data_IF_622064628438
#
_entry.id   IF_622064628438
#
_cell.length_a   1.000
_cell.length_b   1.000
_cell.length_c   1.000
_cell.angle_alpha   90.00
_cell.angle_beta   90.00
_cell.angle_gamma   90.00
#
_symmetry.space_group_name_H-M   'P 1'
#
loop_
_entity.id
_entity.type
_entity.pdbx_description
1 polymer ?
#
# COMPACT_ATOMS: atom_id res chain seq x y z
N UNK A 1 36.18 34.67 24.38
CA UNK A 1 35.48 34.24 24.25
C UNK A 1 34.53 33.65 23.04
N UNK A 2 35.72 33.34 21.95
CA UNK A 2 35.47 33.14 21.09
C UNK A 2 35.32 31.63 20.41
N UNK A 3 35.70 30.84 21.62
CA UNK A 3 35.84 29.55 20.57
C UNK A 3 34.81 28.42 20.75
N UNK A 4 33.86 28.89 21.82
CA UNK A 4 32.07 27.63 22.07
C UNK A 4 31.72 27.55 20.78
N UNK A 5 31.28 28.83 20.26
CA UNK A 5 30.08 28.72 19.01
C UNK A 5 30.77 27.76 17.83
N UNK A 6 32.18 28.06 17.64
CA UNK A 6 32.50 26.59 16.75
C UNK A 6 32.61 25.49 16.94
N UNK A 7 32.32 24.84 18.18
CA UNK A 7 32.77 23.73 19.05
C UNK A 7 30.92 23.21 18.86
N UNK A 8 30.35 24.05 19.26
CA UNK A 8 28.86 23.67 19.00
C UNK A 8 28.02 23.52 17.50
N UNK A 9 28.69 24.04 16.76
CA UNK A 9 28.39 23.76 15.33
C UNK A 9 29.15 22.37 14.98
N UNK A 10 30.41 21.91 15.06
CA UNK A 10 30.79 21.01 14.39
C UNK A 10 30.05 19.94 15.29
N UNK A 11 29.66 19.83 16.49
CA UNK A 11 28.91 18.74 17.73
C UNK A 11 27.33 18.70 16.38
N UNK A 12 26.92 19.92 16.26
CA UNK A 12 25.35 19.71 15.16
C UNK A 12 25.47 19.25 14.01
N UNK A 13 26.49 19.43 13.44
CA UNK A 13 26.96 19.03 11.86
C UNK A 13 27.20 17.35 11.97
N UNK A 14 27.94 16.81 13.26
CA UNK A 14 28.16 15.16 13.49
C UNK A 14 26.49 14.74 14.06
N UNK A 15 25.24 15.54 14.54
CA UNK A 15 24.81 14.91 14.94
C UNK A 15 23.55 15.00 13.60
N UNK A 16 23.93 15.65 12.44
CA UNK A 16 22.92 15.98 11.21
C UNK A 16 23.57 14.25 10.60
N UNK A 17 24.73 14.48 10.33
CA UNK A 17 25.46 13.63 9.36
C UNK A 17 25.10 12.15 10.27
N UNK A 18 24.97 11.47 11.26
CA UNK A 18 24.43 10.42 12.06
C UNK A 18 23.55 10.08 11.79
N UNK A 19 22.37 10.96 11.53
CA UNK A 19 21.04 11.43 11.22
C UNK A 19 20.75 10.43 9.51
N UNK A 20 21.28 11.09 9.19
CA UNK A 20 20.98 11.10 7.37
C UNK A 20 21.67 9.80 7.18
N UNK A 21 22.59 8.73 7.92
CA UNK A 21 23.27 7.88 7.82
C UNK A 21 21.91 6.79 7.88
N UNK A 22 21.17 7.14 9.12
CA UNK A 22 20.43 6.19 9.88
C UNK A 22 19.07 5.96 8.74
N UNK A 23 18.94 7.38 8.34
CA UNK A 23 17.59 7.21 7.29
C UNK A 23 18.14 6.92 5.95
N UNK A 24 19.39 7.18 5.19
CA UNK A 24 19.44 6.73 4.10
C UNK A 24 20.26 5.60 3.73
N UNK A 25 20.52 4.59 5.40
CA UNK A 25 20.85 2.95 5.31
C UNK A 25 19.96 2.57 4.93
N UNK A 26 18.42 2.63 5.36
CA UNK A 26 17.10 1.86 5.14
C UNK A 26 16.89 1.48 3.49
N UNK A 27 17.02 2.95 2.63
CA UNK A 27 16.73 3.14 1.21
C UNK A 27 17.68 2.14 0.51
N UNK A 28 18.99 2.34 1.01
CA UNK A 28 20.06 1.58 0.43
C UNK A 28 20.32 0.22 0.53
N UNK A 29 19.94 -0.21 1.76
CA UNK A 29 20.25 -1.85 2.29
C UNK A 29 18.72 -2.03 1.39
N UNK A 30 17.18 -1.68 1.69
CA UNK A 30 16.48 -2.38 0.81
C UNK A 30 17.00 -2.89 -0.91
N UNK A 31 17.46 -1.82 -0.88
CA UNK A 31 18.12 -1.90 -3.02
C UNK A 31 19.24 -2.97 -3.25
N UNK A 32 20.21 -2.45 -2.25
CA UNK A 32 21.34 -3.98 -1.66
C UNK A 32 20.44 -5.16 -1.89
N UNK A 33 19.82 -5.10 -0.91
CA UNK A 33 19.11 -6.84 -0.41
C UNK A 33 18.22 -7.36 -1.15
N UNK A 34 17.50 -6.61 -2.05
CA UNK A 34 17.02 -7.20 -3.65
C UNK A 34 17.83 -7.56 -4.64
N UNK A 35 18.67 -6.18 -4.79
CA UNK A 35 19.51 -6.60 -5.88
C UNK A 35 20.70 -8.07 -5.56
N UNK A 36 20.91 -8.34 -4.40
CA UNK A 36 22.06 -9.36 -4.07
C UNK A 36 21.39 -10.78 -3.56
N UNK A 37 20.09 -10.56 -3.12
CA UNK A 37 18.81 -11.11 -2.83
C UNK A 37 17.89 -11.57 -3.52
N UNK A 38 17.70 -11.99 -4.77
CA UNK A 38 16.89 -11.94 -5.17
C UNK A 38 15.77 -13.02 -4.98
N UNK A 39 15.96 -14.16 -4.05
CA UNK A 39 14.87 -15.16 -3.95
C UNK A 39 14.75 -15.07 -2.25
N UNK A 40 15.46 -13.69 -1.15
CA UNK A 40 14.99 -13.72 -0.44
C UNK A 40 13.45 -13.01 0.59
N UNK A 41 12.47 -13.75 0.51
CA UNK A 41 11.32 -13.09 0.49
C UNK A 41 11.35 -12.98 2.63
N UNK A 42 10.26 -12.28 3.01
CA UNK A 42 10.36 -12.07 4.50
C UNK A 42 11.14 -11.13 5.25
N UNK A 43 11.61 -11.74 6.93
CA UNK A 43 11.70 -10.91 7.55
C UNK A 43 13.51 -10.86 7.48
N UNK A 44 14.35 -11.76 6.53
CA UNK A 44 15.65 -11.35 6.49
C UNK A 44 15.93 -9.93 5.57
N UNK A 45 15.09 -9.59 4.76
CA UNK A 45 14.78 -8.39 4.05
C UNK A 45 15.50 -7.17 4.99
N UNK A 46 15.03 -7.44 6.49
CA UNK A 46 15.14 -6.13 7.26
C UNK A 46 16.66 -5.87 7.95
N UNK A 47 17.25 -8.00 7.41
CA UNK A 47 18.30 -7.74 8.16
C UNK A 47 19.21 -6.95 7.80
N UNK A 48 19.60 -6.64 6.44
CA UNK A 48 20.48 -6.23 5.13
C UNK A 48 20.39 -4.60 5.40
N UNK A 49 19.36 -3.77 5.12
CA UNK A 49 19.52 -2.59 6.10
C UNK A 49 19.85 -2.45 6.89
N UNK A 50 19.56 -2.96 8.53
CA UNK A 50 20.44 -2.87 9.79
C UNK A 50 21.68 -3.39 9.60
N UNK A 51 22.35 -4.49 8.78
CA UNK A 51 23.60 -4.54 8.80
C UNK A 51 24.46 -3.45 8.00
N UNK A 52 24.06 -2.97 6.67
CA UNK A 52 24.44 -1.48 6.25
C UNK A 52 24.32 -0.13 7.19
N UNK A 53 23.01 -0.14 7.88
CA UNK A 53 23.36 1.09 8.87
C UNK A 53 24.37 0.43 9.68
N UNK A 54 24.29 -0.67 10.60
CA UNK A 54 25.76 -0.85 11.64
C UNK A 54 26.79 -0.45 11.31
N UNK A 55 27.15 -0.96 9.55
CA UNK A 55 28.99 -1.10 9.42
C UNK A 55 29.13 1.02 9.12
N UNK A 56 27.71 1.83 8.37
CA UNK A 56 28.01 2.85 8.02
C UNK A 56 28.08 3.43 9.27
N UNK A 57 27.35 3.25 10.85
CA UNK A 57 27.50 3.76 12.04
C UNK A 57 29.13 3.56 12.44
N UNK A 58 29.60 2.20 12.14
CA UNK A 58 31.01 2.32 12.71
C UNK A 58 31.84 3.18 12.22
N UNK A 59 31.71 3.35 10.84
CA UNK A 59 32.58 3.84 10.00
C UNK A 59 32.59 5.48 10.49
N UNK A 60 30.98 5.52 10.57
CA UNK A 60 31.16 7.36 11.10
C UNK A 60 31.40 7.59 12.47
N UNK A 61 31.22 6.23 13.44
CA UNK A 61 32.11 6.49 14.95
C UNK A 61 33.78 6.91 14.66
N UNK A 62 34.43 6.01 13.57
CA UNK A 62 35.75 5.98 13.73
C UNK A 62 35.84 7.56 12.73
N UNK A 63 35.50 8.11 11.67
CA UNK A 63 35.51 8.99 10.94
C UNK A 63 35.84 10.57 11.81
N UNK A 64 34.99 10.38 12.90
CA UNK A 64 33.99 11.81 13.95
C UNK A 64 35.41 11.06 15.08
N UNK A 65 36.02 10.55 15.16
CA UNK A 65 36.63 10.12 16.45
C UNK A 65 36.02 10.17 17.55
N UNK A 66 34.54 9.89 17.58
CA UNK A 66 33.81 10.05 18.84
C UNK A 66 33.66 9.01 19.96
N UNK A 67 34.23 9.87 21.22
CA UNK A 67 34.52 9.31 22.33
C UNK A 67 33.81 8.91 23.07
N UNK A 68 32.55 9.40 22.68
CA UNK A 68 31.46 9.15 23.67
C UNK A 68 30.27 8.30 23.23
N UNK A 69 30.53 6.75 23.28
CA UNK A 69 29.19 5.80 23.04
C UNK A 69 28.07 5.80 23.50
N UNK A 70 28.01 7.50 23.98
CA UNK A 70 26.69 7.43 24.96
C UNK A 70 25.78 8.29 23.84
N UNK A 71 26.83 9.50 23.24
CA UNK A 71 26.47 10.83 22.24
C UNK A 71 25.97 9.93 21.14
N UNK A 72 26.18 8.76 20.26
CA UNK A 72 26.17 7.88 19.35
C UNK A 72 24.77 7.10 19.62
N UNK A 73 24.61 6.32 20.75
CA UNK A 73 23.34 5.81 20.94
C UNK A 73 21.98 6.60 20.85
N UNK A 74 21.69 7.71 21.14
CA UNK A 74 21.09 8.70 21.49
C UNK A 74 20.77 8.95 19.89
N UNK A 75 22.00 9.55 19.43
CA UNK A 75 21.63 10.11 17.85
C UNK A 75 20.30 8.60 17.41
N UNK A 76 21.46 7.30 16.93
CA UNK A 76 20.92 6.09 16.56
C UNK A 76 19.21 5.83 17.44
N UNK A 77 19.18 5.66 18.36
CA UNK A 77 18.09 5.71 19.03
C UNK A 77 17.20 6.62 18.16
N UNK A 78 17.34 8.13 18.23
CA UNK A 78 16.28 8.85 17.56
C UNK A 78 15.97 8.46 16.26
N UNK A 79 16.78 8.02 15.49
CA UNK A 79 16.77 8.20 14.05
C UNK A 79 16.14 6.09 13.77
N UNK A 80 15.62 5.79 14.84
CA UNK A 80 14.82 4.47 15.10
C UNK A 80 14.03 4.79 15.19
N UNK A 81 13.81 5.82 15.98
CA UNK A 81 11.90 6.29 16.64
C UNK A 81 12.12 6.86 15.33
N UNK A 82 12.32 7.67 14.47
CA UNK A 82 11.81 8.25 13.10
C UNK A 82 11.38 7.29 11.60
N UNK A 83 12.43 6.24 11.85
CA UNK A 83 12.25 5.18 10.56
C UNK A 83 11.36 4.30 11.40
N UNK A 84 10.94 4.31 12.86
CA UNK A 84 9.46 3.72 13.33
C UNK A 84 8.72 4.11 12.62
N UNK A 85 8.63 5.42 12.71
CA UNK A 85 7.28 6.73 12.49
C UNK A 85 6.69 6.51 11.16
N UNK A 86 8.06 6.29 10.34
CA UNK A 86 7.50 6.35 8.65
C UNK A 86 7.14 5.01 8.24
N UNK A 87 7.60 3.98 8.79
CA UNK A 87 7.38 2.48 8.39
C UNK A 87 5.78 2.07 9.36
N UNK A 88 5.55 2.58 10.52
CA UNK A 88 4.10 2.79 10.63
C UNK A 88 2.85 3.46 9.83
N UNK A 89 3.65 4.84 9.26
CA UNK A 89 2.89 5.46 8.15
C UNK A 89 2.85 4.95 7.33
N UNK A 90 3.68 4.04 6.64
CA UNK A 90 3.56 3.54 5.61
C UNK A 90 2.64 2.01 5.49
N UNK A 91 2.69 1.15 6.51
CA UNK A 91 2.25 0.23 6.77
C UNK A 91 0.62 0.58 7.10
N UNK A 92 -0.02 1.81 7.90
CA UNK A 92 -1.19 2.46 7.95
C UNK A 92 -1.30 2.92 6.41
N UNK A 93 -0.93 3.33 5.49
CA UNK A 93 -1.33 3.75 4.29
C UNK A 93 -1.24 2.43 3.36
N UNK A 94 -0.78 0.79 3.29
CA UNK A 94 -0.70 0.08 2.85
C UNK A 94 -2.04 -1.06 3.45
N UNK A 95 -2.44 -0.94 4.61
CA UNK A 95 -3.58 -1.70 4.74
C UNK A 95 -4.96 -0.94 4.64
N UNK A 96 -4.75 -0.08 4.39
CA UNK A 96 -5.94 0.87 3.92
C UNK A 96 -6.32 0.68 2.39
N UNK A 97 -5.15 0.21 1.29
CA UNK A 97 -5.20 -0.62 0.55
C UNK A 97 -5.63 -1.95 -0.25
N UNK A 98 -5.13 -2.75 1.26
CA UNK A 98 -5.66 -4.07 1.10
C UNK A 98 -6.77 -4.85 1.62
N UNK A 99 -7.63 -3.38 2.19
CA UNK A 99 -9.37 -3.87 2.81
C UNK A 99 -10.42 -3.74 2.36
N UNK A 100 -9.93 -3.22 0.83
CA UNK A 100 -11.04 -2.95 0.02
C UNK A 100 -11.06 -4.00 -1.52
N UNK A 101 -12.28 -4.98 -1.51
CA UNK A 101 -12.05 -4.73 -3.23
C UNK A 101 -13.21 -3.86 -3.91
N UNK A 102 -13.09 -4.12 -5.49
CA UNK A 102 -13.94 -3.56 -6.01
C UNK A 102 -14.90 -4.22 -6.98
N UNK A 103 -15.79 -4.00 -7.18
CA UNK A 103 -16.86 -4.46 -8.07
C UNK A 103 -16.70 -3.41 -9.37
N UNK A 104 -16.26 -4.20 -10.73
CA UNK A 104 -16.17 -3.79 -11.77
C UNK A 104 -17.54 -3.68 -12.68
N UNK A 105 -18.29 -2.41 -13.23
CA UNK A 105 -19.20 -2.69 -14.40
C UNK A 105 -19.00 -2.03 -15.69
N UNK A 106 -19.26 -3.10 -16.37
CA UNK A 106 -19.66 -2.69 -17.97
C UNK A 106 -20.79 -2.73 -18.52
N UNK A 107 -20.91 -1.88 -18.81
CA UNK A 107 -22.34 -1.78 -20.09
C UNK A 107 -22.24 -1.50 -21.24
N UNK A 108 -23.14 -2.38 -21.67
CA UNK A 108 -23.68 -2.47 -23.07
C UNK A 108 -24.41 -1.88 -23.76
N UNK A 109 -24.15 -1.14 -24.84
CA UNK A 109 -25.61 -0.73 -25.51
C UNK A 109 -26.81 -1.88 -26.35
N UNK A 110 -25.75 -2.98 -26.85
CA UNK A 110 -26.33 -3.99 -27.59
C UNK A 110 -25.98 -5.24 -26.40
N UNK A 111 -26.65 -6.56 -26.76
CA UNK A 111 -26.68 -7.76 -25.82
C UNK A 111 -24.81 -8.30 -26.56
N UNK A 112 -24.51 -8.88 -25.87
CA UNK A 112 -23.09 -9.80 -26.04
C UNK A 112 -23.37 -11.05 -25.95
N UNK A 113 -24.44 -12.03 -25.74
CA UNK A 113 -24.34 -13.05 -25.47
C UNK A 113 -26.09 -13.67 -24.71
N UNK A 114 -25.91 -14.44 -24.08
CA UNK A 114 -27.17 -14.88 -23.03
C UNK A 114 -26.96 -14.41 -21.73
N UNK A 115 -27.79 -13.56 -21.27
CA UNK A 115 -28.06 -12.80 -19.80
C UNK A 115 -28.94 -13.08 -18.64
N UNK A 116 -28.09 -13.75 -17.82
CA UNK A 116 -29.60 -13.57 -16.47
C UNK A 116 -30.14 -12.20 -16.13
N UNK A 117 -31.78 -12.31 -16.13
CA UNK A 117 -32.33 -11.43 -15.42
C UNK A 117 -32.22 -11.05 -14.11
N UNK A 118 -32.21 -9.69 -13.70
CA UNK A 118 -32.26 -9.42 -12.34
C UNK A 118 -32.81 -8.38 -12.40
N UNK A 119 -33.93 -8.88 -11.11
CA UNK A 119 -35.29 -7.69 -10.78
C UNK A 119 -35.02 -6.76 -9.69
N UNK A 120 -35.42 -5.32 -9.86
CA UNK A 120 -35.11 -4.75 -8.69
C UNK A 120 -35.22 -5.01 -7.29
N UNK A 121 -36.02 -5.72 -7.11
CA UNK A 121 -36.54 -6.47 -6.11
C UNK A 121 -34.81 -7.47 -5.24
N UNK A 122 -34.51 -7.77 -6.28
CA UNK A 122 -32.99 -8.64 -5.40
C UNK A 122 -32.23 -7.66 -5.51
N UNK A 123 -31.56 -7.05 -6.38
CA UNK A 123 -30.92 -5.94 -6.13
C UNK A 123 -30.89 -5.05 -4.41
N UNK A 124 -32.15 -5.03 -4.07
CA UNK A 124 -32.34 -4.37 -3.16
C UNK A 124 -31.52 -5.06 -1.65
N UNK A 125 -31.58 -6.46 -2.17
CA UNK A 125 -30.57 -7.70 -0.94
C UNK A 125 -29.15 -7.01 -0.70
N UNK A 126 -28.24 -6.65 -2.12
CA UNK A 126 -27.30 -6.51 -2.23
C UNK A 126 -27.13 -4.82 -2.66
N UNK A 127 -27.06 -3.61 -1.77
CA UNK A 127 -26.66 -2.47 -1.35
C UNK A 127 -25.27 -2.15 -2.13
N UNK A 128 -24.44 -2.73 -1.98
CA UNK A 128 -23.12 -2.51 -2.90
C UNK A 128 -23.03 -2.92 -4.35
N UNK A 129 -24.08 -3.76 -4.34
CA UNK A 129 -24.40 -3.73 -6.48
C UNK A 129 -25.29 -2.80 -6.80
N UNK A 130 -26.41 -2.37 -5.64
CA UNK A 130 -27.06 -1.27 -6.22
C UNK A 130 -26.04 0.64 -6.28
N UNK A 131 -25.33 0.00 -5.83
CA UNK A 131 -24.65 1.19 -5.71
C UNK A 131 -23.78 1.10 -6.61
N UNK A 132 -23.18 -0.22 -7.29
CA UNK A 132 -22.05 0.11 -8.41
C UNK A 132 -22.66 -0.16 -9.69
N UNK A 133 -23.99 -0.57 -9.76
CA UNK A 133 -24.65 0.04 -11.28
C UNK A 133 -25.40 1.09 -11.17
N UNK A 134 -25.64 2.10 -10.25
CA UNK A 134 -25.58 3.63 -9.97
C UNK A 134 -24.39 4.42 -10.91
N UNK A 135 -23.43 4.16 -10.55
CA UNK A 135 -22.17 4.45 -10.67
C UNK A 135 -21.79 5.95 -9.98
N UNK A 136 -22.41 5.87 -9.08
CA UNK A 136 -22.37 6.92 -7.88
C UNK A 136 -21.17 6.89 -7.04
N UNK A 137 -20.19 8.09 -7.05
CA UNK A 137 -19.02 7.78 -6.58
C UNK A 137 -17.91 6.53 -6.45
N UNK A 138 -18.43 6.09 -7.73
CA UNK A 138 -17.36 4.91 -8.60
C UNK A 138 -15.80 5.83 -9.49
N UNK A 139 -15.02 4.66 -9.39
CA UNK A 139 -13.86 5.73 -10.78
C UNK A 139 -14.33 5.04 -12.05
N UNK A 140 -14.45 5.84 -12.93
CA UNK A 140 -14.99 5.99 -14.37
C UNK A 140 -13.23 5.27 -14.80
N UNK A 141 -13.69 4.24 -16.22
CA UNK A 141 -12.49 3.58 -16.89
C UNK A 141 -12.72 4.51 -17.94
N UNK A 142 -13.97 4.10 -18.33
CA UNK A 142 -14.59 4.98 -20.32
C UNK A 142 -16.19 5.74 -19.66
N UNK A 143 -16.61 5.98 -21.00
CA UNK A 143 -18.25 6.46 -20.61
C UNK A 143 -18.87 5.05 -20.14
N UNK A 144 -18.30 3.84 -20.51
CA UNK A 144 -19.21 2.54 -20.34
C UNK A 144 -18.55 1.71 -18.85
N UNK A 145 -17.67 1.56 -18.97
CA UNK A 145 -17.26 1.22 -17.67
C UNK A 145 -16.64 1.91 -16.34
N UNK A 146 -16.79 1.13 -15.23
CA UNK A 146 -16.53 2.10 -13.82
C UNK A 146 -15.80 0.88 -13.25
N UNK A 147 -15.33 0.95 -11.72
CA UNK A 147 -15.23 0.17 -10.76
C UNK A 147 -15.66 1.36 -9.39
N UNK A 148 -15.96 0.05 -8.34
CA UNK A 148 -16.33 1.01 -7.24
C UNK A 148 -15.79 0.20 -6.01
N UNK A 149 -14.75 0.29 -5.54
CA UNK A 149 -14.46 -0.02 -3.87
C UNK A 149 -15.55 -0.30 -3.09
N UNK A 150 -15.51 -1.25 -2.59
CA UNK A 150 -16.50 -2.02 -1.79
C UNK A 150 -15.52 -2.67 -0.47
N UNK A 151 -16.56 -2.88 0.66
CA UNK A 151 -15.72 -3.88 1.86
C UNK A 151 -15.67 -5.15 1.69
N UNK A 152 -14.69 -6.02 1.96
CA UNK A 152 -14.62 -7.10 1.54
C UNK A 152 -15.88 -8.22 1.50
N UNK A 153 -16.60 -7.67 2.86
CA UNK A 153 -17.43 -8.88 2.86
C UNK A 153 -18.82 -8.63 2.23
N UNK A 154 -19.02 -7.55 1.81
CA UNK A 154 -19.98 -6.51 1.13
C UNK A 154 -19.85 -7.38 -0.60
N UNK A 155 -18.31 -7.78 -0.78
CA UNK A 155 -17.72 -8.14 -2.09
C UNK A 155 -18.07 -9.39 -2.16
N UNK A 156 -17.91 -10.18 -1.13
CA UNK A 156 -17.95 -11.40 -0.99
C UNK A 156 -19.47 -12.11 -1.39
N UNK A 157 -20.19 -11.43 -0.36
CA UNK A 157 -21.82 -11.83 -0.31
C UNK A 157 -22.62 -11.23 -2.15
N UNK A 158 -22.16 -9.97 -2.52
CA UNK A 158 -22.37 -10.00 -4.28
C UNK A 158 -21.68 -10.88 -4.94
N UNK A 159 -20.67 -11.25 -4.93
CA UNK A 159 -19.82 -12.39 -5.73
C UNK A 159 -20.71 -13.37 -5.58
N UNK A 160 -20.92 -13.93 -4.28
CA UNK A 160 -21.43 -15.44 -4.75
C UNK A 160 -22.78 -15.61 -4.80
N UNK A 161 -23.39 -13.98 -5.06
CA UNK A 161 -24.86 -13.76 -5.57
C UNK A 161 -25.27 -14.12 -6.97
N UNK A 162 -24.16 -13.05 -7.31
CA UNK A 162 -23.71 -13.00 -9.22
C UNK A 162 -23.08 -14.28 -9.65
N UNK A 163 -22.27 -14.74 -8.66
CA UNK A 163 -21.86 -16.73 -9.43
C UNK A 163 -22.47 -17.28 -9.32
N UNK A 164 -23.80 -17.33 -8.24
CA UNK A 164 -24.82 -18.21 -8.15
C UNK A 164 -26.25 -17.92 -9.38
N UNK A 165 -25.81 -16.65 -9.97
CA UNK A 165 -27.08 -16.42 -10.72
C UNK A 165 -26.59 -16.46 -12.49
N UNK A 166 -24.93 -16.22 -12.17
CA UNK A 166 -25.02 -16.16 -14.17
C UNK A 166 -24.85 -17.49 -14.73
N UNK A 167 -25.43 -17.23 -15.72
CA UNK A 167 -25.47 -18.31 -17.19
C UNK A 167 -23.88 -18.86 -17.13
N UNK A 168 -23.93 -20.18 -17.91
CA UNK A 168 -22.43 -20.00 -18.43
C UNK A 168 -21.32 -19.53 -18.77
N UNK A 169 -20.49 -18.86 -18.32
CA UNK A 169 -19.54 -18.05 -19.29
C UNK A 169 -19.38 -16.82 -18.03
N UNK A 170 -19.44 -15.62 -19.08
CA UNK A 170 -19.53 -14.10 -18.38
C UNK A 170 -20.02 -14.04 -17.01
N UNK A 171 -20.17 -13.33 -16.23
CA UNK A 171 -21.09 -12.65 -15.27
C UNK A 171 -22.24 -11.61 -16.34
N UNK A 172 -23.03 -11.76 -17.05
CA UNK A 172 -23.59 -10.87 -18.10
C UNK A 172 -25.18 -11.06 -17.47
N UNK A 173 -25.99 -9.77 -17.20
CA UNK A 173 -26.86 -9.66 -16.27
C UNK A 173 -28.13 -8.19 -16.88
N UNK A 174 -29.19 -8.62 -17.30
CA UNK A 174 -30.07 -7.73 -17.72
C UNK A 174 -30.62 -6.92 -16.71
N UNK A 175 -30.78 -5.38 -16.66
CA UNK A 175 -31.60 -4.67 -15.52
C UNK A 175 -32.54 -3.80 -16.10
N UNK A 176 -33.46 -3.50 -15.91
CA UNK A 176 -34.73 -2.40 -16.34
C UNK A 176 -34.49 -2.40 -18.46
N UNK A 177 -34.09 -3.46 -18.98
CA UNK A 177 -33.98 -3.20 -20.48
C UNK A 177 -32.06 -3.32 -20.66
N UNK A 178 -31.41 -3.06 -19.60
CA UNK A 178 -29.77 -2.56 -19.64
C UNK A 178 -28.58 -3.67 -19.70
N UNK A 179 -27.90 -3.50 -20.03
CA UNK A 179 -27.08 -4.89 -20.14
C UNK A 179 -25.63 -4.13 -19.58
N UNK A 180 -25.61 -5.90 -18.94
CA UNK A 180 -24.14 -5.46 -17.76
C UNK A 180 -23.06 -6.90 -17.66
N UNK A 181 -22.35 -6.27 -17.72
CA UNK A 181 -21.17 -7.41 -17.32
C UNK A 181 -20.40 -6.89 -15.52
N UNK A 182 -20.57 -7.61 -14.73
CA UNK A 182 -20.33 -7.45 -13.33
C UNK A 182 -18.74 -8.65 -13.06
N UNK A 183 -18.00 -8.02 -12.94
CA UNK A 183 -17.03 -7.87 -12.48
C UNK A 183 -16.30 -8.21 -10.98
N UNK A 184 -15.26 -8.83 -10.58
CA UNK A 184 -14.64 -8.47 -9.51
C UNK A 184 -13.51 -8.63 -9.09
N UNK A 185 -12.91 -7.35 -8.62
CA UNK A 185 -11.42 -7.50 -8.08
C UNK A 185 -11.17 -7.59 -6.95
N UNK A 186 -10.36 -8.65 -6.45
CA UNK A 186 -9.57 -8.83 -5.02
C UNK A 186 -8.22 -8.06 -4.78
N UNK A 187 -7.82 -7.38 -4.26
CA UNK A 187 -6.57 -7.35 -3.42
C UNK A 187 -5.37 -8.49 -3.80
#
# INVERSE_FOLDING_TARGET
MMNDSTNQKERQWTYIVFFLIGILSLPLGLIFGRLLANNIEGMWQLVFPLFICSILFVIAMYAFKVQSAAFALKALAISFGFLFLIYVSWFMWSANEHESGAISITKFDTPQGEYSELTAGELKGYPALEKALSGEGCTKINENSWYCKVDLDELKRTSDFVNKKKLMGAPLFKINEKYYEIGFMTP
#
